data_IF_316860631256
#
_entry.id   IF_316860631256
#
_cell.length_a   1.000
_cell.length_b   1.000
_cell.length_c   1.000
_cell.angle_alpha   90.00
_cell.angle_beta   90.00
_cell.angle_gamma   90.00
#
_symmetry.space_group_name_H-M   'P 1'
#
loop_
_entity.id
_entity.type
_entity.pdbx_description
1 polymer ?
#
# COMPACT_ATOMS: atom_id res chain seq x y z
N UNK A 1 -9.99 -6.51 -2.11
CA UNK A 1 -8.81 -6.48 -2.93
C UNK A 1 -8.13 -7.91 -2.83
N UNK A 2 -7.55 -8.59 -3.53
CA UNK A 2 -7.41 -9.74 -3.40
C UNK A 2 -5.91 -10.03 -3.21
N UNK A 3 -5.28 -10.92 -2.68
CA UNK A 3 -3.91 -11.61 -2.18
C UNK A 3 -3.11 -11.01 -3.48
N UNK A 4 -3.20 -11.89 -4.64
CA UNK A 4 -2.42 -11.15 -5.60
C UNK A 4 -2.06 -9.17 -6.34
N UNK A 5 -3.13 -9.73 -6.00
CA UNK A 5 -3.14 -7.79 -6.38
C UNK A 5 -2.46 -7.17 -5.00
N UNK A 6 -2.47 -7.24 -4.16
CA UNK A 6 -2.15 -6.85 -2.87
C UNK A 6 -0.06 -6.98 -2.65
N UNK A 7 0.31 -8.13 -3.36
CA UNK A 7 1.36 -8.97 -3.77
C UNK A 7 1.65 -7.77 -4.58
N UNK A 8 1.22 -7.46 -5.84
CA UNK A 8 1.60 -6.24 -6.96
C UNK A 8 1.92 -5.21 -6.19
N UNK A 9 1.24 -4.64 -5.22
CA UNK A 9 1.16 -3.03 -4.08
C UNK A 9 2.12 -3.65 -3.03
N UNK A 10 2.77 -4.41 -3.27
CA UNK A 10 3.86 -4.90 -1.37
C UNK A 10 4.98 -5.27 -2.61
N UNK A 11 5.43 -5.43 -3.52
CA UNK A 11 6.63 -5.06 -4.75
C UNK A 11 6.76 -3.61 -4.91
N UNK A 12 5.84 -3.13 -5.00
CA UNK A 12 5.81 -1.54 -5.62
C UNK A 12 6.51 -0.61 -4.44
N UNK A 13 5.36 -1.13 -3.52
CA UNK A 13 6.55 -0.94 -2.24
C UNK A 13 7.59 -1.14 -1.73
N UNK A 14 8.34 -2.66 -1.67
CA UNK A 14 9.56 -3.21 -1.77
C UNK A 14 10.44 -2.16 -2.77
N UNK A 15 10.41 -2.02 -3.82
CA UNK A 15 11.30 -1.69 -4.90
C UNK A 15 11.20 -0.36 -4.72
N UNK A 16 10.64 0.62 -4.38
CA UNK A 16 10.61 2.40 -4.13
C UNK A 16 11.17 2.46 -2.76
N UNK A 17 11.05 1.85 -1.51
CA UNK A 17 10.99 2.47 -0.34
C UNK A 17 11.81 0.93 0.28
N UNK A 18 12.35 0.04 -0.26
CA UNK A 18 13.24 -0.94 0.01
C UNK A 18 13.05 -1.33 1.31
N UNK A 19 11.58 -1.75 1.64
CA UNK A 19 11.05 -2.32 2.97
C UNK A 19 10.75 -3.69 2.77
N UNK A 20 11.29 -4.53 3.96
CA UNK A 20 11.48 -5.43 4.13
C UNK A 20 9.94 -6.41 4.15
N UNK A 21 10.65 -7.92 3.44
CA UNK A 21 9.72 -8.39 2.91
C UNK A 21 9.57 -9.66 4.32
N UNK A 22 8.59 -9.56 5.12
CA UNK A 22 8.47 -10.43 6.58
C UNK A 22 7.12 -10.53 6.30
N UNK A 23 7.07 -11.84 6.46
CA UNK A 23 5.65 -12.73 5.84
C UNK A 23 4.50 -12.17 7.12
N UNK A 24 4.92 -11.71 8.44
CA UNK A 24 3.97 -10.97 9.60
C UNK A 24 3.78 -9.78 8.86
N UNK A 25 4.44 -8.92 8.69
CA UNK A 25 4.21 -7.45 7.91
C UNK A 25 3.21 -7.59 6.90
N UNK A 26 3.44 -8.34 5.80
CA UNK A 26 2.38 -8.56 5.12
C UNK A 26 0.85 -8.80 5.02
N UNK A 27 0.96 -9.57 5.89
CA UNK A 27 -0.06 -10.19 6.67
C UNK A 27 -1.06 -8.78 7.36
N UNK A 28 -0.26 -8.35 7.98
CA UNK A 28 -1.00 -6.77 8.71
C UNK A 28 -1.07 -5.76 8.13
N UNK A 29 -0.30 -5.70 6.97
CA UNK A 29 -0.85 -4.66 5.32
C UNK A 29 -1.75 -5.15 4.81
N UNK A 30 -1.66 -6.53 4.47
CA UNK A 30 -3.03 -7.17 3.34
C UNK A 30 -4.64 -6.93 4.56
N UNK A 31 -4.36 -7.49 6.09
CA UNK A 31 -5.73 -7.52 6.85
C UNK A 31 -5.99 -5.72 7.28
N UNK A 32 -5.17 -4.76 6.69
CA UNK A 32 -5.51 -3.84 6.78
C UNK A 32 -5.87 -2.81 5.61
N UNK A 33 -5.84 -3.21 4.52
CA UNK A 33 -5.72 -2.52 3.31
C UNK A 33 -6.78 -3.57 2.42
N UNK A 34 -7.45 -4.57 2.50
CA UNK A 34 -8.18 -5.59 1.89
C UNK A 34 -9.56 -5.29 1.53
N UNK A 35 -9.96 -3.85 2.78
CA UNK A 35 -11.85 -3.95 2.58
C UNK A 35 -11.44 -2.46 1.16
N UNK A 36 -10.10 -2.19 0.96
CA UNK A 36 -10.14 -1.07 -0.05
C UNK A 36 -9.88 -1.85 -1.38
N UNK A 37 -10.45 -0.91 -2.70
CA UNK A 37 -10.26 -1.13 -4.41
C UNK A 37 -8.93 -1.43 -4.80
N UNK A 38 -8.65 -2.29 -5.35
CA UNK A 38 -7.08 -2.45 -5.39
C UNK A 38 -6.55 -1.10 -6.15
N UNK A 39 -7.46 -0.56 -7.00
CA UNK A 39 -7.13 0.84 -8.17
C UNK A 39 -6.77 1.86 -7.13
N UNK A 40 -7.88 2.12 -5.39
CA UNK A 40 -7.79 2.83 -5.00
C UNK A 40 -5.88 2.80 -4.31
N UNK A 41 -5.70 1.65 -3.93
CA UNK A 41 -4.53 1.30 -2.98
C UNK A 41 -3.29 2.03 -3.43
N UNK A 42 -3.03 1.42 -5.35
CA UNK A 42 -2.41 1.43 -5.65
C UNK A 42 -2.41 3.04 -6.57
N UNK A 43 -3.19 3.91 -6.24
CA UNK A 43 -3.09 5.42 -6.42
C UNK A 43 -2.27 5.95 -5.38
N UNK A 44 -3.04 5.27 -4.08
CA UNK A 44 -2.49 6.14 -2.71
C UNK A 44 -1.22 6.16 -2.73
N UNK A 45 -0.60 4.44 -3.39
CA UNK A 45 0.80 4.35 -3.29
C UNK A 45 1.62 4.89 -4.05
N UNK A 46 1.45 5.39 -5.43
CA UNK A 46 1.76 5.94 -6.66
C UNK A 46 2.11 7.77 -6.08
N UNK A 47 1.02 7.97 -5.32
CA UNK A 47 0.79 9.50 -4.92
C UNK A 47 1.89 9.73 -3.69
N UNK A 48 1.95 8.43 -3.00
CA UNK A 48 2.96 8.71 -1.96
C UNK A 48 4.52 8.85 -2.26
N UNK A 49 4.37 7.73 -3.27
CA UNK A 49 5.76 7.61 -3.59
C UNK A 49 6.62 9.35 -4.38
N UNK A 50 5.41 9.81 -4.64
CA UNK A 50 5.79 11.00 -5.72
C UNK A 50 5.82 12.13 -4.60
N UNK A 51 5.11 12.39 -3.38
CA UNK A 51 4.85 13.35 -2.61
C UNK A 51 5.90 13.36 -1.38
N UNK A 52 6.45 11.87 -1.05
CA UNK A 52 7.64 11.66 0.00
C UNK A 52 8.67 10.83 -0.35
N UNK A 53 9.83 10.84 0.52
CA UNK A 53 11.19 10.30 0.44
C UNK A 53 11.18 9.69 1.73
N UNK A 54 9.93 8.94 2.49
CA UNK A 54 10.02 7.88 3.54
C UNK A 54 9.39 6.76 3.36
N UNK A 55 9.50 5.92 3.89
CA UNK A 55 8.32 4.86 3.76
C UNK A 55 6.94 5.41 4.39
N UNK A 56 6.00 4.36 3.54
CA UNK A 56 4.48 4.20 4.38
C UNK A 56 4.18 4.33 5.49
N UNK A 57 2.93 4.69 6.58
CA UNK A 57 2.89 3.62 7.13
C UNK A 57 1.15 3.23 6.76
N UNK A 58 0.85 1.79 7.46
CA UNK A 58 -0.60 1.67 6.85
C UNK A 58 -1.57 2.67 6.54
N UNK A 59 -1.44 3.53 7.65
CA UNK A 59 -2.53 5.03 8.07
C UNK A 59 -2.07 5.80 6.68
N UNK A 60 -1.21 5.95 6.17
CA UNK A 60 -0.93 7.00 5.04
C UNK A 60 -1.24 6.43 4.31
N UNK A 61 -1.59 4.85 3.59
CA UNK A 61 -1.81 4.47 2.43
C UNK A 61 -3.23 4.54 2.71
N UNK A 62 -4.08 4.32 3.97
CA UNK A 62 -5.42 3.73 4.15
C UNK A 62 -5.83 5.39 3.88
N UNK A 63 -5.67 6.28 4.62
CA UNK A 63 -6.08 7.72 4.25
C UNK A 63 -5.76 8.58 2.87
N UNK A 64 -4.59 7.84 2.04
CA UNK A 64 -4.95 8.40 0.44
C UNK A 64 -5.71 7.45 -0.07
N UNK A 65 -5.93 6.39 0.13
CA UNK A 65 -7.06 5.16 -0.46
C UNK A 65 -8.88 5.73 -0.26
N UNK A 66 -8.91 6.06 0.67
CA UNK A 66 -10.12 6.87 1.14
C UNK A 66 -10.10 8.08 0.44
N UNK A 67 -9.21 9.41 0.50
CA UNK A 67 -9.02 9.94 -0.30
C UNK A 67 -9.97 9.98 -1.57
N UNK A 68 -9.02 8.89 -2.56
CA UNK A 68 -9.15 8.48 -3.69
C UNK A 68 -10.63 8.02 -4.31
N UNK A 69 -10.95 7.13 -3.45
CA UNK A 69 -12.65 6.75 -3.22
C UNK A 69 -13.79 7.49 -3.29
N UNK A 70 -13.02 8.94 -2.37
CA UNK A 70 -14.45 10.11 -2.12
C UNK A 70 -14.86 10.71 -3.78
#
# INVERSE_FOLDING_TARGET
>A
MKGDEFGAIYQKLHASFGMLYEKADQEVWFNALNGFDFVDVDAAVSEFVYANNRRPTIADIADGARKSKA
#
